data_IF_114262118036
#
_entry.id   IF_114262118036
#
_cell.length_a   1.000
_cell.length_b   1.000
_cell.length_c   1.000
_cell.angle_alpha   90.00
_cell.angle_beta   90.00
_cell.angle_gamma   90.00
#
_symmetry.space_group_name_H-M   'P 1'
#
loop_
_entity.id
_entity.type
_entity.pdbx_description
1 polymer ?
#
# COMPACT_ATOMS: atom_id res chain seq x y z
N UNK A 1 32.00 -48.83 -41.23
CA UNK A 1 31.19 -48.44 -39.45
C UNK A 1 32.01 -46.98 -38.87
N UNK A 2 33.39 -46.74 -39.00
CA UNK A 2 34.01 -45.90 -38.28
C UNK A 2 33.88 -44.27 -39.10
N UNK A 3 32.88 -44.49 -40.20
CA UNK A 3 32.96 -42.55 -40.47
C UNK A 3 31.47 -42.33 -40.15
N UNK A 4 30.91 -43.45 -40.31
CA UNK A 4 29.31 -43.16 -39.78
C UNK A 4 28.73 -42.63 -38.11
N UNK A 5 29.82 -43.34 -37.28
CA UNK A 5 29.97 -42.66 -35.58
C UNK A 5 30.60 -41.52 -35.94
N UNK A 6 31.86 -40.62 -36.50
CA UNK A 6 32.01 -39.50 -36.88
C UNK A 6 30.99 -38.48 -37.25
N UNK A 7 30.24 -39.16 -38.05
CA UNK A 7 29.40 -38.13 -38.93
C UNK A 7 28.38 -37.63 -37.17
N UNK A 8 27.86 -38.58 -36.60
CA UNK A 8 26.79 -38.54 -36.20
C UNK A 8 27.18 -37.86 -34.69
N UNK A 9 28.47 -37.90 -34.30
CA UNK A 9 29.15 -37.09 -32.83
C UNK A 9 29.15 -35.80 -33.57
N UNK A 10 29.77 -35.35 -35.00
CA UNK A 10 29.46 -34.16 -35.16
C UNK A 10 28.20 -33.00 -35.55
N UNK A 11 27.27 -33.77 -35.33
CA UNK A 11 25.83 -33.96 -35.75
C UNK A 11 25.19 -33.23 -34.05
N UNK A 12 25.96 -33.98 -33.29
CA UNK A 12 24.94 -34.11 -31.98
C UNK A 12 25.93 -32.80 -31.23
N UNK A 13 27.07 -32.39 -31.94
CA UNK A 13 27.90 -31.18 -31.30
C UNK A 13 27.63 -29.90 -31.90
N UNK A 14 26.90 -29.66 -33.26
CA UNK A 14 26.69 -28.80 -33.61
C UNK A 14 24.86 -28.63 -33.28
N UNK A 15 23.88 -29.38 -32.89
CA UNK A 15 22.34 -29.23 -32.03
C UNK A 15 22.90 -28.39 -30.52
N UNK A 16 23.78 -28.76 -30.43
CA UNK A 16 24.42 -28.07 -28.97
C UNK A 16 24.65 -26.97 -29.10
N UNK A 17 24.91 -26.19 -30.18
CA UNK A 17 25.46 -24.94 -30.09
C UNK A 17 23.98 -23.38 -30.26
N UNK A 18 22.85 -24.12 -30.25
CA UNK A 18 21.42 -23.49 -30.44
C UNK A 18 21.15 -22.66 -29.10
N UNK A 19 22.07 -21.35 -28.86
CA UNK A 19 21.97 -21.09 -27.82
C UNK A 19 20.83 -19.92 -28.10
N UNK A 20 19.75 -20.31 -27.34
CA UNK A 20 18.53 -19.56 -27.28
C UNK A 20 18.64 -18.11 -26.91
N UNK A 21 17.85 -17.06 -28.38
CA UNK A 21 17.74 -15.70 -27.41
C UNK A 21 17.48 -15.23 -25.89
N UNK A 22 18.19 -14.34 -25.20
CA UNK A 22 17.59 -14.12 -24.27
C UNK A 22 16.28 -13.86 -23.85
N UNK A 23 15.39 -14.51 -23.24
CA UNK A 23 13.82 -14.20 -22.88
C UNK A 23 14.16 -12.37 -23.16
N UNK A 24 12.87 -12.12 -23.97
CA UNK A 24 13.09 -10.37 -23.84
C UNK A 24 12.06 -10.19 -22.35
N UNK A 25 12.84 -8.98 -21.80
CA UNK A 25 12.50 -8.25 -20.80
C UNK A 25 10.85 -7.48 -21.29
N UNK A 26 9.90 -8.25 -20.29
CA UNK A 26 8.79 -7.55 -20.30
C UNK A 26 8.38 -7.22 -19.09
N UNK A 27 7.47 -6.16 -18.61
CA UNK A 27 6.40 -5.12 -17.60
C UNK A 27 6.56 -6.31 -17.01
N UNK A 28 6.39 -7.82 -16.94
CA UNK A 28 5.99 -8.68 -15.97
C UNK A 28 7.21 -9.20 -15.03
N UNK A 29 8.27 -8.91 -15.94
CA UNK A 29 10.16 -9.64 -15.73
C UNK A 29 10.38 -9.69 -14.33
N UNK A 30 10.32 -10.44 -13.34
CA UNK A 30 10.91 -10.08 -11.89
C UNK A 30 12.56 -9.80 -11.86
N UNK A 31 12.76 -8.50 -11.51
CA UNK A 31 13.94 -8.24 -11.30
C UNK A 31 14.15 -8.01 -9.86
N UNK A 32 15.68 -7.90 -9.53
CA UNK A 32 16.09 -7.42 -8.10
C UNK A 32 17.18 -6.87 -8.43
N UNK A 33 16.43 -5.54 -7.24
CA UNK A 33 17.32 -4.29 -6.96
C UNK A 33 18.12 -4.46 -5.38
N UNK A 34 19.51 -3.59 -5.34
CA UNK A 34 19.83 -3.93 -4.04
C UNK A 34 20.18 -1.87 -3.78
N UNK A 35 19.36 -1.64 -2.39
CA UNK A 35 18.99 -0.13 -2.03
C UNK A 35 19.65 -0.29 -0.74
N UNK A 36 20.40 0.64 -0.78
CA UNK A 36 20.95 1.02 1.07
C UNK A 36 20.77 -0.52 2.09
N UNK A 37 21.66 -1.54 1.19
CA UNK A 37 21.86 -3.02 1.39
C UNK A 37 20.67 -3.98 1.78
N UNK A 38 19.12 -3.55 1.54
CA UNK A 38 18.51 -4.16 1.49
C UNK A 38 17.89 -4.65 -0.30
N UNK A 39 17.66 -5.92 -0.40
CA UNK A 39 17.36 -6.61 -1.89
C UNK A 39 15.86 -6.73 -2.19
N UNK A 40 15.90 -5.78 -2.76
CA UNK A 40 13.87 -5.88 -3.82
C UNK A 40 13.81 -6.28 -4.85
N UNK A 41 13.34 -7.63 -4.95
CA UNK A 41 12.39 -8.44 -5.72
C UNK A 41 10.93 -7.44 -6.33
N UNK A 42 10.86 -7.08 -7.91
CA UNK A 42 10.16 -6.41 -7.90
C UNK A 42 9.51 -7.08 -9.70
N UNK A 43 8.51 -5.93 -10.14
CA UNK A 43 8.77 -6.30 -11.69
C UNK A 43 9.08 -5.28 -12.33
N UNK A 44 9.67 -5.49 -13.16
CA UNK A 44 10.45 -4.25 -14.22
C UNK A 44 9.10 -2.92 -14.48
N UNK A 45 8.45 -3.03 -14.83
CA UNK A 45 7.33 -1.75 -14.81
C UNK A 45 7.33 -1.59 -13.28
N UNK A 46 8.02 -1.92 -12.46
CA UNK A 46 8.00 -1.17 -10.73
C UNK A 46 9.40 -0.50 -10.78
N UNK A 47 9.83 1.01 -10.73
CA UNK A 47 11.05 1.83 -10.45
C UNK A 47 11.93 1.35 -8.94
N UNK A 48 12.57 0.82 -8.97
CA UNK A 48 13.59 0.39 -7.80
C UNK A 48 13.33 2.25 -7.02
N UNK A 49 13.37 2.06 -5.56
CA UNK A 49 13.53 3.48 -4.85
C UNK A 49 14.46 3.80 -5.05
N UNK A 50 15.15 5.48 -4.71
CA UNK A 50 16.45 5.48 -4.23
C UNK A 50 16.80 5.50 -2.95
N UNK A 51 16.24 5.34 -2.08
CA UNK A 51 16.57 4.89 -0.29
C UNK A 51 15.53 3.90 0.24
N UNK A 52 15.58 3.33 1.06
CA UNK A 52 14.99 2.65 1.59
C UNK A 52 15.09 2.19 2.88
N UNK A 53 14.25 2.60 4.31
CA UNK A 53 13.81 1.60 5.34
C UNK A 53 12.91 0.87 5.81
N UNK A 54 13.63 -0.08 5.94
CA UNK A 54 12.64 -1.25 6.40
C UNK A 54 11.64 -1.56 7.69
N UNK A 55 10.65 -1.33 7.21
CA UNK A 55 9.61 -1.57 8.25
C UNK A 55 8.97 -2.97 8.56
N UNK A 56 8.66 -3.93 7.44
CA UNK A 56 7.89 -5.40 7.30
C UNK A 56 6.95 -5.04 8.28
N UNK A 57 5.67 -4.94 7.91
CA UNK A 57 4.36 -4.79 8.76
C UNK A 57 3.14 -4.74 8.44
N UNK A 58 2.08 -5.01 8.56
CA UNK A 58 0.78 -5.40 8.50
C UNK A 58 0.18 -4.24 8.36
N UNK A 59 -0.07 -3.12 7.09
CA UNK A 59 -0.96 -1.89 6.98
C UNK A 59 -2.35 -2.37 6.46
N UNK A 60 -3.68 -1.68 6.82
CA UNK A 60 -4.82 -1.62 6.48
C UNK A 60 -5.43 -0.78 5.71
N UNK A 61 -5.67 -0.49 4.64
CA UNK A 61 -6.00 0.53 3.42
C UNK A 61 -6.93 1.22 4.15
N UNK A 62 -6.84 2.90 4.22
CA UNK A 62 -7.68 3.64 4.69
C UNK A 62 -8.82 3.94 3.12
N UNK A 63 -8.70 3.91 2.10
CA UNK A 63 -9.00 4.04 1.12
C UNK A 63 -8.87 3.31 -0.27
N UNK A 64 -9.76 3.47 -1.43
CA UNK A 64 -9.18 3.09 -2.65
C UNK A 64 -7.85 3.81 -3.05
N UNK A 65 -6.98 3.20 -2.28
CA UNK A 65 -4.99 4.53 -2.94
C UNK A 65 -4.76 3.86 -4.11
N UNK A 66 -4.12 4.70 -5.17
CA UNK A 66 -3.74 4.37 -5.94
C UNK A 66 -1.78 3.75 -5.81
N UNK A 67 -1.96 2.97 -6.42
CA UNK A 67 -0.16 1.81 -6.07
C UNK A 67 0.58 2.57 -7.51
N UNK A 68 1.20 3.37 -7.37
CA UNK A 68 2.07 3.76 -8.15
C UNK A 68 3.13 2.97 -8.63
N UNK A 69 4.04 3.40 -9.94
CA UNK A 69 4.93 2.46 -10.27
C UNK A 69 6.69 3.24 -9.68
N UNK A 70 5.93 4.16 -8.97
CA UNK A 70 7.47 5.36 -8.42
C UNK A 70 6.94 5.95 -7.35
N UNK A 71 7.66 6.28 -5.96
CA UNK A 71 7.30 6.79 -5.18
C UNK A 71 6.97 8.21 -5.26
N UNK A 72 6.18 8.95 -6.26
CA UNK A 72 6.00 10.21 -6.75
C UNK A 72 4.39 10.40 -7.05
N UNK A 73 3.61 11.42 -7.24
CA UNK A 73 2.29 11.15 -8.06
C UNK A 73 2.71 11.54 -9.35
N UNK A 74 3.73 11.58 -9.77
CA UNK A 74 3.86 11.50 -11.46
C UNK A 74 4.07 10.32 -12.19
N UNK A 75 4.29 8.99 -11.42
CA UNK A 75 4.32 7.24 -11.52
C UNK A 75 3.26 7.32 -12.37
N UNK A 76 3.08 5.93 -13.17
CA UNK A 76 2.03 5.13 -13.67
C UNK A 76 1.49 4.97 -12.52
N UNK A 77 -0.01 4.44 -12.54
CA UNK A 77 -0.61 3.74 -11.95
C UNK A 77 -0.65 2.23 -11.77
N UNK A 78 -0.48 1.36 -11.40
CA UNK A 78 -0.08 -0.14 -11.56
C UNK A 78 -1.95 -0.78 -10.93
N UNK A 79 -2.20 -0.08 -9.76
CA UNK A 79 -3.26 -0.77 -9.30
C UNK A 79 -4.00 0.07 -8.13
N UNK A 80 -5.05 -0.28 -7.89
CA UNK A 80 -5.84 0.06 -6.68
C UNK A 80 -5.67 -0.88 -5.41
N UNK A 81 -5.54 -0.34 -4.17
CA UNK A 81 -5.63 -1.27 -3.27
C UNK A 81 -7.17 -0.88 -2.76
N UNK A 82 -7.51 -2.01 -1.74
CA UNK A 82 -8.89 -2.12 -1.81
C UNK A 82 -9.08 -1.23 -0.60
N UNK A 83 -10.17 -1.01 -0.01
CA UNK A 83 -10.62 -0.17 0.92
C UNK A 83 -10.90 -1.25 2.43
N UNK A 84 -10.00 -0.86 3.26
CA UNK A 84 -10.34 -1.77 4.65
C UNK A 84 -9.61 -3.29 4.69
N UNK A 85 -8.82 -3.65 3.25
CA UNK A 85 -7.82 -4.63 3.31
C UNK A 85 -6.57 -5.02 3.36
N UNK A 86 -5.68 -5.55 4.01
CA UNK A 86 -4.72 -5.44 4.49
C UNK A 86 -3.83 -5.50 3.24
N UNK A 87 -2.63 -5.40 3.11
CA UNK A 87 -1.43 -5.23 2.58
C UNK A 87 0.02 -5.10 3.09
N UNK A 88 1.01 -5.29 2.78
CA UNK A 88 2.27 -5.46 3.63
C UNK A 88 3.32 -4.34 3.37
N UNK A 89 3.32 -3.35 4.14
CA UNK A 89 4.39 -2.58 3.88
C UNK A 89 5.78 -3.10 4.05
N UNK A 90 6.78 -2.99 3.42
CA UNK A 90 7.78 -3.59 3.08
C UNK A 90 8.73 -2.27 3.84
N UNK A 91 9.03 -1.05 3.34
CA UNK A 91 9.47 0.15 3.81
C UNK A 91 8.76 1.35 3.79
N UNK A 92 9.62 2.48 4.16
CA UNK A 92 9.68 3.72 3.96
C UNK A 92 10.37 3.83 2.75
N UNK A 93 10.42 4.83 1.95
CA UNK A 93 10.90 5.18 0.86
C UNK A 93 11.27 6.63 0.45
N UNK A 94 12.24 7.40 -0.49
CA UNK A 94 11.93 9.12 -0.75
C UNK A 94 10.36 9.69 -0.63
N UNK A 95 10.42 10.47 0.00
CA UNK A 95 9.69 11.81 0.17
C UNK A 95 8.20 10.49 1.48
N UNK A 96 8.91 9.74 2.10
CA UNK A 96 7.50 9.35 3.26
C UNK A 96 6.50 8.26 2.38
N UNK A 97 6.87 8.11 1.39
CA UNK A 97 6.53 6.98 0.33
C UNK A 97 6.34 5.29 0.97
N UNK A 98 4.96 4.53 0.97
CA UNK A 98 5.45 3.27 1.37
C UNK A 98 5.54 2.44 0.11
N UNK A 99 6.73 1.95 0.23
CA UNK A 99 6.56 0.58 -0.92
C UNK A 99 6.03 -0.83 -0.34
N UNK A 100 5.41 -1.50 -1.25
CA UNK A 100 4.29 -2.53 -0.86
C UNK A 100 4.23 -3.39 -0.94
N UNK A 101 3.87 -4.49 -0.40
CA UNK A 101 3.36 -6.61 -0.91
C UNK A 101 1.94 -6.33 -0.68
N UNK A 102 1.73 -7.21 -1.33
CA UNK A 102 0.73 -8.54 -1.19
C UNK A 102 0.68 -8.85 0.60
N UNK A 103 -0.03 -9.03 0.90
CA UNK A 103 -0.37 -9.72 2.19
C UNK A 103 0.64 -10.76 2.25
N UNK A 104 1.49 -11.58 3.25
CA UNK A 104 2.54 -12.22 3.60
C UNK A 104 3.59 -12.60 2.14
N UNK A 105 3.63 -11.63 1.11
CA UNK A 105 4.74 -11.48 0.18
C UNK A 105 5.65 -10.55 0.35
N UNK A 106 6.91 -10.56 -0.08
CA UNK A 106 7.89 -9.67 -0.13
C UNK A 106 7.99 -9.16 -1.33
N UNK A 107 7.63 -9.71 -2.30
CA UNK A 107 7.55 -8.90 -3.85
C UNK A 107 7.51 -8.06 -3.92
N UNK A 108 8.27 -6.63 -4.21
CA UNK A 108 7.60 -5.20 -4.48
C UNK A 108 6.75 -4.87 -5.28
N UNK A 109 5.55 -4.88 -5.66
CA UNK A 109 4.34 -4.46 -5.95
C UNK A 109 4.13 -3.02 -6.55
N UNK A 110 4.75 -2.09 -5.62
CA UNK A 110 4.57 -0.45 -6.21
C UNK A 110 4.61 0.48 -4.71
N UNK A 111 4.21 1.42 -4.90
CA UNK A 111 3.99 2.55 -3.92
C UNK A 111 2.73 3.23 -3.85
N UNK A 112 1.92 3.52 -2.56
CA UNK A 112 1.27 4.34 -1.97
C UNK A 112 2.26 5.43 -1.20
N UNK A 113 1.34 6.83 -1.27
CA UNK A 113 1.20 7.78 -0.22
C UNK A 113 1.26 6.85 1.28
N UNK A 114 1.90 7.84 2.06
CA UNK A 114 1.98 7.59 3.79
C UNK A 114 0.01 7.37 4.33
N UNK A 115 -0.29 8.32 3.65
CA UNK A 115 -2.12 8.26 4.24
C UNK A 115 -2.67 7.58 3.84
N UNK A 116 -2.48 6.61 2.84
CA UNK A 116 -3.02 5.44 2.40
C UNK A 116 -4.02 4.43 3.19
N UNK A 117 -2.90 3.91 4.17
CA UNK A 117 -3.23 2.79 4.82
C UNK A 117 -2.28 3.20 6.61
N UNK A 118 -2.78 2.85 7.19
CA UNK A 118 -2.40 2.91 8.84
C UNK A 118 -2.12 1.03 9.23
N UNK A 119 -1.29 1.08 10.19
CA UNK A 119 -0.87 -0.07 10.91
C UNK A 119 -2.20 -0.63 11.27
N UNK A 120 -2.37 -2.29 11.35
CA UNK A 120 -3.40 -3.11 11.17
C UNK A 120 -4.40 -3.12 12.57
N UNK A 121 -3.18 -2.63 13.96
CA UNK A 121 -3.54 -2.74 15.43
C UNK A 121 -4.41 -1.10 15.38
N UNK A 122 -4.23 -0.35 14.69
CA UNK A 122 -4.84 0.87 14.88
C UNK A 122 -6.11 1.39 13.88
N UNK A 123 -6.32 0.23 12.80
CA UNK A 123 -7.23 0.67 11.71
C UNK A 123 -8.65 0.93 12.74
N UNK A 124 -8.75 -0.37 13.80
CA UNK A 124 -10.54 0.39 13.85
C UNK A 124 -10.40 1.40 15.15
N UNK A 125 -9.19 1.67 15.63
CA UNK A 125 -9.06 3.02 16.47
C UNK A 125 -8.97 4.83 15.43
N UNK A 126 -8.46 4.53 14.20
CA UNK A 126 -8.00 5.12 13.39
C UNK A 126 -9.40 5.85 12.95
N UNK A 127 -10.52 4.74 12.08
CA UNK A 127 -11.59 4.75 12.30
C UNK A 127 -12.85 5.45 13.18
N UNK A 128 -12.61 4.96 14.50
CA UNK A 128 -13.53 5.57 15.74
C UNK A 128 -13.01 6.93 15.52
N UNK A 129 -11.79 7.85 15.61
CA UNK A 129 -11.58 8.78 15.59
C UNK A 129 -11.65 9.74 14.57
N UNK A 130 -11.82 9.15 13.12
CA UNK A 130 -12.25 10.00 12.21
C UNK A 130 -14.06 10.08 12.30
N UNK A 131 -14.66 9.61 12.71
CA UNK A 131 -16.23 9.34 13.13
C UNK A 131 -16.33 10.81 13.76
N UNK A 132 -17.28 11.91 13.20
CA UNK A 132 -17.81 13.12 13.71
C UNK A 132 -18.25 13.19 14.50
N UNK A 133 -17.92 13.46 15.33
CA UNK A 133 -18.29 13.33 16.99
C UNK A 133 -19.97 14.57 17.40
N UNK A 134 -20.52 13.86 17.34
CA UNK A 134 -22.49 14.43 17.45
C UNK A 134 -22.07 15.61 18.19
N UNK A 135 -22.25 16.89 18.20
CA UNK A 135 -22.20 18.18 18.28
C UNK A 135 -22.79 18.40 19.80
N UNK A 136 -22.67 18.18 20.90
CA UNK A 136 -23.82 18.50 22.16
C UNK A 136 -23.79 19.65 21.81
N UNK A 137 -25.03 19.65 21.88
CA UNK A 137 -25.77 21.44 22.36
C UNK A 137 -25.77 21.73 23.58
N UNK A 138 -25.29 22.64 23.62
CA UNK A 138 -25.00 23.12 25.27
C UNK A 138 -26.68 24.03 25.34
N UNK A 139 -27.04 23.23 26.46
CA UNK A 139 -28.55 23.87 27.11
C UNK A 139 -28.00 24.36 28.55
N UNK A 140 -28.63 25.77 28.63
CA UNK A 140 -28.56 26.49 29.49
C UNK A 140 -29.76 26.35 30.28
N UNK A 141 -29.84 25.55 31.42
CA UNK A 141 -31.12 25.60 32.63
C UNK A 141 -30.62 26.49 33.68
N UNK A 142 -32.23 27.20 34.15
CA UNK A 142 -32.45 27.92 34.93
C UNK A 142 -33.57 27.23 36.12
N UNK A 143 -33.32 27.18 37.23
CA UNK A 143 -34.52 26.91 37.97
C UNK A 143 -35.91 28.00 38.01
N UNK A 144 -37.21 27.44 38.20
CA UNK A 144 -38.33 27.97 38.07
C UNK A 144 -39.13 27.83 39.32
N UNK A 145 -38.49 27.20 40.26
CA UNK A 145 -39.21 27.11 41.21
C UNK A 145 -40.02 25.70 41.15
N UNK A 146 -40.05 25.16 42.53
CA UNK A 146 -40.30 23.73 43.02
C UNK A 146 -39.50 22.42 42.39
N UNK A 147 -39.66 21.95 41.43
CA UNK A 147 -38.79 20.66 40.87
C UNK A 147 -38.61 20.63 38.87
N UNK A 148 -39.38 22.03 39.00
CA UNK A 148 -39.47 22.34 37.67
C UNK A 148 -37.90 23.23 37.22
N UNK A 149 -37.73 22.59 35.65
CA UNK A 149 -36.49 23.49 35.43
C UNK A 149 -37.05 24.45 34.10
N UNK A 150 -36.35 25.87 33.83
CA UNK A 150 -36.47 26.21 32.49
C UNK A 150 -35.07 25.86 31.52
N UNK A 151 -34.83 24.90 30.67
CA UNK A 151 -33.63 24.92 29.73
C UNK A 151 -33.97 25.40 28.02
N UNK A 152 -33.27 26.18 27.69
CA UNK A 152 -32.86 26.71 26.81
C UNK A 152 -31.36 26.24 25.58
N UNK A 153 -31.60 26.21 24.52
CA UNK A 153 -30.57 26.26 23.62
C UNK A 153 -29.86 27.10 23.23
N UNK A 154 -28.28 27.46 23.33
CA UNK A 154 -27.65 28.32 23.47
C UNK A 154 -28.40 29.58 21.97
N UNK A 155 -28.33 28.22 20.50
CA UNK A 155 -28.81 29.28 19.52
C UNK A 155 -30.56 29.57 19.24
N UNK A 156 -31.25 29.41 20.57
CA UNK A 156 -32.47 29.94 20.43
C UNK A 156 -33.04 30.56 21.72
N UNK A 157 -34.10 31.34 21.16
CA UNK A 157 -34.93 32.09 22.53
C UNK A 157 -35.57 31.75 23.23
N UNK A 158 -36.25 30.44 22.95
CA UNK A 158 -37.43 29.74 23.41
C UNK A 158 -37.14 28.82 24.57
N UNK A 159 -37.44 29.06 25.83
CA UNK A 159 -37.62 28.42 27.07
C UNK A 159 -38.07 27.17 27.09
N UNK A 160 -38.12 26.24 27.36
CA UNK A 160 -38.99 24.76 27.68
C UNK A 160 -38.72 24.27 28.71
N UNK A 161 -39.63 24.44 29.45
CA UNK A 161 -39.75 23.57 30.78
C UNK A 161 -39.43 21.80 30.68
N UNK A 162 -38.62 21.63 31.66
CA UNK A 162 -38.54 20.34 32.07
C UNK A 162 -38.82 19.67 33.39
#
# INVERSE_FOLDING_TARGET
>A
MKISIALTLLAALALSACKAPAPAVTDDTLVTSSVDGVTLTHRHAIQAPQSFTPVNETYRALYNASVMNRPDFGGSLVRYLENGKPFTVLGEVENHWLAIAEPDQQELIGYVPFKAGVKSELYDATLRSDRPRPRKTKKVCVDVGGQSKACRNNDTATWILE
#
